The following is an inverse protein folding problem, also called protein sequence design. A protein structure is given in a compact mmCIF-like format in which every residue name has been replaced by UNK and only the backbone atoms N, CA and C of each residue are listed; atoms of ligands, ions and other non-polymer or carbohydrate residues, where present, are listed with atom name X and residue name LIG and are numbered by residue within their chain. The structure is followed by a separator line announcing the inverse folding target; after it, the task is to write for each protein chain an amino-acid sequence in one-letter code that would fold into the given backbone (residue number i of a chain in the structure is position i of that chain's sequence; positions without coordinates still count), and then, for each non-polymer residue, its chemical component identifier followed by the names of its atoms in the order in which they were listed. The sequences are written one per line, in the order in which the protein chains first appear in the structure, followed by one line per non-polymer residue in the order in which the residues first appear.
data_IF_966422593318
#
_entry.id   IF_966422593318
#
_cell.length_a   1.000
_cell.length_b   1.000
_cell.length_c   1.000
_cell.angle_alpha   90.00
_cell.angle_beta   90.00
_cell.angle_gamma   90.00
#
_symmetry.space_group_name_H-M   'P 1'
#
loop_
_entity.id
_entity.type
_entity.pdbx_description
1 polymer ?
#
# COMPACT_ATOMS: atom_id res chain seq x y z
N UNK A 1 9.46 -19.64 9.69
CA UNK A 1 7.82 -18.66 9.90
C UNK A 1 7.47 -17.82 8.17
N UNK A 2 6.56 -16.96 8.60
CA UNK A 2 6.00 -15.92 7.68
C UNK A 2 6.84 -14.87 7.10
N UNK A 3 7.16 -15.57 5.35
CA UNK A 3 8.03 -14.27 4.32
C UNK A 3 7.24 -13.30 4.04
N UNK A 4 7.80 -12.32 4.37
CA UNK A 4 6.66 -11.32 4.23
C UNK A 4 8.27 -9.96 3.21
N UNK A 5 7.36 -9.88 1.77
CA UNK A 5 7.79 -8.59 1.36
C UNK A 5 6.60 -7.64 1.11
N UNK A 6 6.73 -6.33 1.65
CA UNK A 6 5.72 -5.43 1.61
C UNK A 6 6.49 -3.89 1.19
N UNK A 7 5.53 -3.28 -0.22
CA UNK A 7 6.06 -1.77 0.02
C UNK A 7 5.38 -1.03 -0.24
N UNK A 8 5.34 0.18 0.56
CA UNK A 8 4.86 1.42 1.21
C UNK A 8 4.24 2.25 -0.30
N UNK A 9 2.70 2.25 -0.85
CA UNK A 9 2.29 2.72 -2.26
C UNK A 9 1.47 3.34 -0.78
N UNK A 10 0.55 4.35 -2.18
CA UNK A 10 -0.46 5.27 -1.79
C UNK A 10 -1.41 5.26 -2.18
N UNK A 11 -2.71 5.27 -2.16
CA UNK A 11 -3.95 5.52 -2.85
C UNK A 11 -4.18 6.38 -4.28
N UNK A 12 -3.03 7.21 -4.09
CA UNK A 12 -3.04 8.25 -5.38
C UNK A 12 -2.18 7.47 -6.60
N UNK A 13 -1.98 6.39 -6.49
CA UNK A 13 -1.26 5.43 -7.24
C UNK A 13 -2.23 4.66 -7.78
N UNK A 14 -3.46 4.42 -7.43
CA UNK A 14 -4.61 3.76 -7.81
C UNK A 14 -5.28 4.27 -9.15
N UNK A 15 -5.44 4.29 -10.28
CA UNK A 15 -5.61 4.38 -11.38
C UNK A 15 -7.58 3.91 -11.00
N UNK A 16 -8.13 3.26 -10.43
CA UNK A 16 -9.69 3.31 -10.37
C UNK A 16 -10.00 4.11 -9.27
N UNK A 17 -9.15 4.61 -8.41
CA UNK A 17 -9.71 5.53 -7.33
C UNK A 17 -9.36 7.14 -7.71
N UNK A 18 -8.88 7.07 -9.31
CA UNK A 18 -8.53 8.66 -9.25
C UNK A 18 -9.43 9.45 -10.16
N UNK A 19 -10.25 9.90 -9.45
CA UNK A 19 -11.43 11.06 -9.25
C UNK A 19 -10.29 12.25 -9.60
N UNK A 20 -9.31 12.76 -8.78
CA UNK A 20 -9.47 14.35 -8.74
C UNK A 20 -8.34 14.53 -9.43
N UNK A 21 -7.76 13.52 -10.25
CA UNK A 21 -6.19 14.49 -10.53
C UNK A 21 -5.10 15.03 -9.86
N UNK A 22 -3.96 15.51 -10.49
CA UNK A 22 -3.23 16.28 -10.30
C UNK A 22 -2.03 15.12 -9.92
N UNK A 23 -0.70 16.01 -9.15
CA UNK A 23 0.21 14.84 -8.95
C UNK A 23 0.70 14.16 -9.49
N UNK A 24 0.64 14.61 -11.08
CA UNK A 24 1.12 13.50 -12.22
C UNK A 24 2.85 12.63 -11.84
N UNK A 25 3.59 12.78 -11.63
CA UNK A 25 4.76 12.45 -11.49
C UNK A 25 4.64 11.40 -10.05
N UNK A 26 3.97 11.85 -9.03
CA UNK A 26 3.84 11.07 -7.63
C UNK A 26 3.09 9.99 -7.86
N UNK A 27 1.99 10.18 -8.82
CA UNK A 27 0.78 9.49 -9.30
C UNK A 27 1.83 7.90 -10.16
N UNK A 28 2.26 8.43 -10.92
CA UNK A 28 2.81 7.63 -12.08
C UNK A 28 4.00 6.50 -11.31
N UNK A 29 4.91 7.13 -10.40
CA UNK A 29 5.68 6.61 -9.72
C UNK A 29 4.44 5.60 -9.18
N UNK A 30 3.89 6.18 -8.39
CA UNK A 30 3.06 4.63 -7.27
C UNK A 30 2.30 3.49 -7.68
N UNK A 31 1.55 4.40 -9.16
CA UNK A 31 1.15 3.27 -10.09
C UNK A 31 2.58 2.37 -10.84
N UNK A 32 3.75 2.88 -11.24
CA UNK A 32 4.59 1.71 -11.72
C UNK A 32 4.88 0.66 -10.72
N UNK A 33 5.37 1.51 -9.34
CA UNK A 33 5.87 0.87 -8.35
C UNK A 33 4.59 -0.36 -8.11
N UNK A 34 3.47 0.04 -8.06
CA UNK A 34 2.32 -1.22 -8.04
C UNK A 34 1.94 -2.75 -9.21
N UNK A 35 2.55 -1.96 -9.93
CA UNK A 35 2.39 -3.04 -11.06
C UNK A 35 3.80 -3.50 -11.22
N UNK A 36 5.26 -3.23 -10.82
CA UNK A 36 6.39 -3.60 -10.23
C UNK A 36 5.95 -4.83 -9.91
N UNK A 37 5.51 -4.73 -8.72
CA UNK A 37 5.18 -5.35 -6.91
C UNK A 37 4.31 -6.80 -7.82
N UNK A 38 3.17 -6.12 -8.56
CA UNK A 38 1.83 -7.34 -9.00
C UNK A 38 2.51 -8.11 -10.32
N UNK A 39 3.70 -8.13 -10.89
CA UNK A 39 4.79 -8.84 -11.61
C UNK A 39 5.70 -9.77 -10.57
N UNK A 40 6.22 -9.26 -9.95
CA UNK A 40 6.71 -9.65 -8.89
C UNK A 40 6.25 -10.65 -7.84
N UNK A 41 4.98 -10.74 -7.62
CA UNK A 41 4.30 -11.08 -7.08
C UNK A 41 3.58 -12.64 -7.47
N UNK A 42 3.13 -12.19 -8.60
CA UNK A 42 3.15 -13.68 -9.78
C UNK A 42 4.12 -14.10 -9.54
N UNK A 43 5.53 -13.68 -10.28
CA UNK A 43 6.89 -14.69 -10.41
C UNK A 43 7.11 -15.46 -9.37
N UNK A 44 7.11 -14.72 -8.00
CA UNK A 44 7.32 -15.29 -6.44
C UNK A 44 6.42 -16.74 -6.31
N UNK A 45 4.78 -16.55 -6.50
CA UNK A 45 4.08 -17.33 -6.67
C UNK A 45 4.92 -18.63 -6.98
N UNK A 46 5.50 -18.97 -7.89
CA UNK A 46 5.39 -20.43 -8.93
C UNK A 46 6.97 -20.74 -7.84
N UNK A 47 7.80 -20.07 -7.29
CA UNK A 47 9.09 -20.93 -6.62
C UNK A 47 8.64 -20.86 -4.91
N UNK A 48 7.46 -20.34 -4.42
CA UNK A 48 7.58 -19.52 -3.12
C UNK A 48 5.81 -19.68 -2.64
N UNK A 49 4.99 -20.62 -2.44
CA UNK A 49 3.84 -19.83 -2.77
C UNK A 49 3.15 -19.38 -1.47
N UNK A 50 4.16 -19.67 -0.53
CA UNK A 50 3.55 -19.49 0.79
C UNK A 50 4.13 -17.89 1.32
N UNK A 51 4.93 -17.35 0.09
CA UNK A 51 4.84 -15.84 0.82
C UNK A 51 4.65 -15.17 0.16
N UNK A 52 4.57 -13.85 1.19
CA UNK A 52 3.52 -12.58 1.11
C UNK A 52 4.26 -11.76 0.37
N UNK A 53 3.45 -11.01 -1.03
CA UNK A 53 4.56 -9.87 -1.68
C UNK A 53 3.36 -9.27 -1.87
N UNK A 54 3.09 -8.08 -1.38
CA UNK A 54 1.95 -7.08 -1.30
C UNK A 54 2.32 -5.70 -1.54
N UNK A 55 1.21 -4.61 -1.64
CA UNK A 55 1.40 -3.09 -1.04
C UNK A 55 0.66 -2.91 -0.35
N UNK A 56 1.32 -1.71 0.32
CA UNK A 56 0.33 -1.42 1.39
C UNK A 56 0.62 0.30 1.68
N UNK A 57 -0.75 0.60 1.60
CA UNK A 57 -1.54 2.06 1.60
C UNK A 57 -1.20 3.07 3.31
N UNK A 58 -0.35 3.44 3.94
CA UNK A 58 0.07 3.97 5.23
C UNK A 58 -1.61 4.94 5.82
N UNK A 59 -2.58 5.25 4.97
CA UNK A 59 -3.19 6.14 5.33
C UNK A 59 -2.26 7.13 5.30
N UNK A 60 -3.41 8.60 5.73
CA UNK A 60 -2.90 9.76 6.22
C UNK A 60 -1.99 10.18 7.58
N UNK A 61 -0.57 9.87 7.39
CA UNK A 61 0.24 10.01 8.50
C UNK A 61 0.93 11.11 8.79
N UNK A 62 0.87 11.27 9.80
CA UNK A 62 1.35 13.17 9.77
C UNK A 62 3.42 12.81 9.96
N UNK A 63 3.90 13.34 8.97
CA UNK A 63 5.17 13.44 8.30
C UNK A 63 5.23 14.68 7.46
N UNK A 64 6.60 15.02 7.15
CA UNK A 64 6.83 16.29 6.60
C UNK A 64 6.15 16.33 5.10
N UNK A 65 5.84 14.87 4.65
CA UNK A 65 5.45 14.65 3.41
C UNK A 65 4.06 15.04 2.95
N UNK A 66 2.94 14.41 4.69
CA UNK A 66 1.86 15.28 4.35
C UNK A 66 1.67 16.45 5.11
N UNK A 67 2.74 17.27 5.98
CA UNK A 67 2.10 18.40 6.53
C UNK A 67 1.63 19.46 5.73
N UNK A 68 1.69 19.28 4.38
CA UNK A 68 1.43 20.65 3.20
C UNK A 68 0.73 20.65 3.40
N UNK A 69 -0.19 19.09 3.03
CA UNK A 69 -1.41 18.82 2.27
C UNK A 69 -2.26 18.40 3.46
N UNK A 70 -1.89 18.06 4.53
CA UNK A 70 -3.11 18.13 6.02
C UNK A 70 -4.35 19.06 5.64
N UNK A 71 -5.69 18.66 5.29
CA UNK A 71 -6.96 19.38 5.19
C UNK A 71 -7.34 19.42 6.43
N UNK A 72 -8.46 19.72 7.00
CA UNK A 72 -9.04 19.70 7.86
C UNK A 72 -9.61 18.37 7.30
N UNK A 73 -10.52 17.87 8.04
CA UNK A 73 -11.32 16.56 7.80
C UNK A 73 -10.63 15.25 7.49
N UNK A 74 -9.35 15.30 7.43
CA UNK A 74 -8.99 14.22 7.17
C UNK A 74 -8.37 13.23 8.68
N UNK A 75 -8.61 11.79 8.25
CA UNK A 75 -8.12 10.99 9.37
C UNK A 75 -6.55 10.74 9.49
N UNK A 76 -5.96 11.59 10.12
CA UNK A 76 -4.63 11.95 10.51
C UNK A 76 -4.20 11.17 11.95
N UNK A 77 -2.88 10.02 11.59
CA UNK A 77 -2.50 9.26 12.65
C UNK A 77 -1.23 9.69 12.61
N UNK A 78 -0.25 8.87 13.29
CA UNK A 78 1.05 8.75 13.99
C UNK A 78 1.53 8.21 13.22
N UNK A 79 2.95 8.08 12.97
CA UNK A 79 3.67 7.47 12.25
C UNK A 79 4.39 5.89 13.04
N UNK A 80 4.13 6.00 14.52
CA UNK A 80 3.28 4.71 14.92
C UNK A 80 2.21 4.14 14.94
N UNK A 81 1.64 5.00 15.10
CA UNK A 81 -0.02 3.93 14.52
C UNK A 81 0.24 3.31 13.35
N UNK A 82 0.36 4.34 12.34
CA UNK A 82 0.35 3.54 10.86
C UNK A 82 1.22 2.48 10.63
N UNK A 83 2.45 2.35 11.95
CA UNK A 83 3.19 1.31 11.60
C UNK A 83 2.79 -0.05 12.14
N UNK A 84 2.29 0.21 13.31
CA UNK A 84 1.45 -0.79 13.91
C UNK A 84 0.10 -1.39 13.87
N UNK A 85 -0.81 -0.48 12.72
CA UNK A 85 -1.60 -1.02 11.95
C UNK A 85 -1.33 -1.94 10.93
N UNK A 86 -0.28 -1.44 10.37
CA UNK A 86 0.24 -1.97 9.15
C UNK A 86 0.93 -3.47 9.29
N UNK A 87 1.89 -3.23 9.99
CA UNK A 87 2.02 -5.13 10.66
C UNK A 87 1.00 -5.67 11.24
N UNK A 88 -0.05 -5.31 11.86
CA UNK A 88 -1.27 -5.89 12.26
C UNK A 88 -1.73 -6.70 11.16
N UNK A 89 -2.23 -5.86 9.93
CA UNK A 89 -2.58 -6.36 8.71
C UNK A 89 -1.59 -7.14 7.57
N UNK A 90 -0.41 -7.03 7.92
CA UNK A 90 0.52 -8.39 7.66
C UNK A 90 1.16 -9.45 8.13
N UNK A 91 0.09 -9.11 9.20
CA UNK A 91 0.11 -10.45 10.57
C UNK A 91 -1.19 -11.37 10.03
N UNK A 92 -2.57 -10.67 9.70
CA UNK A 92 -3.49 -11.71 9.10
C UNK A 92 -3.73 -11.74 8.27
N UNK A 93 -2.79 -11.39 6.68
CA UNK A 93 -3.25 -11.80 5.13
C UNK A 93 -2.34 -12.86 4.82
N UNK A 94 -3.69 -13.64 4.69
CA UNK A 94 -3.52 -15.34 4.02
C UNK A 94 -2.65 -14.97 2.97
N UNK A 95 -1.94 -16.40 2.50
CA UNK A 95 -0.56 -15.94 1.17
C UNK A 95 -1.25 -15.83 -0.15
N UNK A 96 -2.68 -16.27 -0.15
CA UNK A 96 -3.46 -16.43 -1.24
C UNK A 96 -3.59 -14.49 -1.47
N UNK A 97 -3.35 -13.35 -0.79
CA UNK A 97 -3.22 -12.42 -0.62
C UNK A 97 -2.21 -11.53 -1.56
N UNK A 98 -1.12 -12.86 -1.73
CA UNK A 98 0.07 -12.29 -2.55
C UNK A 98 -0.38 -11.39 -3.62
N UNK A 99 0.20 -10.54 -4.55
CA UNK A 99 0.22 -9.80 -5.52
C UNK A 99 -1.19 -8.37 -5.15
N UNK A 100 -1.72 -8.54 -3.65
CA UNK A 100 -2.64 -7.68 -3.25
C UNK A 100 -2.18 -6.07 -3.20
N UNK A 101 -3.11 -5.13 -3.21
CA UNK A 101 -2.98 -3.74 -2.70
C UNK A 101 -4.35 -3.60 -1.46
N UNK A 102 -3.43 -3.04 -0.12
CA UNK A 102 -4.63 -3.18 0.91
C UNK A 102 -3.91 -1.93 1.56
N UNK A 103 -4.78 -1.17 2.56
CA UNK A 103 -4.25 0.06 3.15
C UNK A 103 -4.07 -0.14 4.62
N UNK A 104 -3.85 0.68 5.56
CA UNK A 104 -3.91 0.26 6.81
C UNK A 104 -4.29 -0.01 7.92
N UNK A 105 -5.74 -0.63 7.11
CA UNK A 105 -7.01 -1.05 7.85
C UNK A 105 -7.31 -2.23 7.64
N UNK A 106 -6.78 -2.78 6.45
CA UNK A 106 -6.77 -4.24 5.78
C UNK A 106 -7.72 -4.09 4.24
N UNK A 107 -8.17 -2.98 4.09
CA UNK A 107 -9.46 -3.27 3.04
C UNK A 107 -8.63 -3.11 2.04
N UNK A 108 -9.09 -3.51 0.69
CA UNK A 108 -8.14 -3.85 -0.83
C UNK A 108 -8.63 -1.99 -1.13
N UNK A 109 -7.54 -2.05 -1.93
CA UNK A 109 -7.49 -0.80 -2.88
C UNK A 109 -7.71 -0.99 -4.29
N UNK A 110 -8.24 -0.39 -4.97
CA UNK A 110 -8.52 -0.60 -6.06
C UNK A 110 -7.09 -0.11 -6.97
N UNK A 111 -6.93 -0.60 -8.21
CA UNK A 111 -5.62 -0.37 -8.99
C UNK A 111 -5.47 0.58 -10.06
#
# INVERSE_FOLDING_TARGET
GKSVFAALSARVGSIGDNHLGGWYSYRTCKAALNQMLHTAAVELKRSRPDALCVLLHPGTVATRLSSPFAKTGLDVQTPQQSAARMLAVLNELPAAATGGFFDHRGEPVAW
#
